data_IF_181473223528
#
_entry.id   IF_181473223528
#
_cell.length_a   1.000
_cell.length_b   1.000
_cell.length_c   1.000
_cell.angle_alpha   90.00
_cell.angle_beta   90.00
_cell.angle_gamma   90.00
#
_symmetry.space_group_name_H-M   'P 1'
#
loop_
_entity.id
_entity.type
_entity.pdbx_description
1 polymer ?
#
# COMPACT_ATOMS: atom_id res chain seq x y z
N UNK A 1 6.64 12.26 20.01
CA UNK A 1 7.80 11.74 18.98
C UNK A 1 7.06 11.70 17.59
N UNK A 2 8.38 12.15 16.53
CA UNK A 2 7.90 12.97 15.41
C UNK A 2 7.15 11.85 14.39
N UNK A 3 5.89 12.48 14.57
CA UNK A 3 5.30 11.92 12.58
C UNK A 3 6.35 12.41 11.67
N UNK A 4 6.95 11.84 10.90
CA UNK A 4 7.79 11.90 9.82
C UNK A 4 6.73 12.35 8.63
N UNK A 5 6.08 12.90 8.65
CA UNK A 5 4.95 13.01 7.61
C UNK A 5 6.12 13.89 6.37
N UNK A 6 5.92 13.73 5.18
CA UNK A 6 6.77 14.25 4.27
C UNK A 6 6.04 15.00 3.25
N UNK A 7 6.94 16.36 3.10
CA UNK A 7 6.23 17.28 2.53
C UNK A 7 6.65 16.87 0.97
N UNK A 8 5.39 17.06 0.47
CA UNK A 8 4.91 16.78 -1.08
C UNK A 8 4.33 18.13 -1.76
N UNK A 9 4.79 19.74 -1.37
CA UNK A 9 4.24 20.65 -1.81
C UNK A 9 4.79 21.22 -2.89
N UNK A 10 5.74 20.20 -3.78
CA UNK A 10 6.44 20.53 -5.13
C UNK A 10 5.24 20.45 -5.95
N UNK A 11 4.00 20.01 -6.22
CA UNK A 11 2.81 19.58 -6.86
C UNK A 11 2.56 18.21 -6.85
N UNK A 12 1.20 18.19 -6.76
CA UNK A 12 0.21 17.20 -5.96
C UNK A 12 0.70 15.82 -7.68
N UNK A 13 0.79 16.14 -8.71
CA UNK A 13 1.02 15.19 -10.05
C UNK A 13 2.79 14.98 -10.06
N UNK A 14 3.71 15.56 -9.66
CA UNK A 14 4.96 15.36 -9.45
C UNK A 14 5.16 14.19 -8.13
N UNK A 15 4.45 14.86 -6.82
CA UNK A 15 4.41 14.39 -5.78
C UNK A 15 4.36 12.62 -6.11
N UNK A 16 3.12 12.74 -6.62
CA UNK A 16 2.42 11.22 -6.91
C UNK A 16 3.00 10.45 -7.75
N UNK A 17 3.80 10.93 -8.71
CA UNK A 17 4.74 10.08 -9.27
C UNK A 17 5.75 9.56 -8.48
N UNK A 18 6.47 10.25 -7.38
CA UNK A 18 7.64 9.91 -6.74
C UNK A 18 7.06 8.73 -6.00
N UNK A 19 6.01 8.73 -5.44
CA UNK A 19 5.30 8.01 -4.52
C UNK A 19 4.87 7.19 -5.48
N UNK A 20 4.28 6.96 -6.71
CA UNK A 20 4.45 5.36 -7.42
C UNK A 20 5.70 5.03 -7.76
N UNK A 21 6.96 5.71 -7.98
CA UNK A 21 8.05 5.10 -8.05
C UNK A 21 8.65 4.36 -6.66
N UNK A 22 8.46 5.12 -5.44
CA UNK A 22 9.09 4.69 -4.06
C UNK A 22 8.05 3.90 -3.85
N UNK A 23 6.51 3.51 -4.07
CA UNK A 23 6.02 2.67 -3.44
C UNK A 23 5.09 3.10 -2.14
N UNK A 24 4.89 4.58 -2.07
CA UNK A 24 4.80 5.15 -0.55
C UNK A 24 3.53 4.67 -0.18
N UNK A 25 3.32 4.43 0.72
CA UNK A 25 1.81 4.46 2.12
C UNK A 25 1.15 5.67 2.53
N UNK A 26 0.12 5.82 2.50
CA UNK A 26 -0.23 7.28 3.57
C UNK A 26 -1.46 7.69 3.32
N UNK A 27 -2.00 8.96 4.29
CA UNK A 27 -2.65 9.63 3.74
C UNK A 27 -2.22 11.13 3.34
N UNK A 28 -2.45 11.42 2.05
CA UNK A 28 -1.79 12.65 1.29
C UNK A 28 -2.78 13.32 1.53
N UNK A 29 -2.87 14.75 2.46
CA UNK A 29 -3.57 15.82 2.58
C UNK A 29 -3.37 17.17 2.55
N UNK A 30 -4.08 18.18 2.18
CA UNK A 30 -3.81 19.51 1.93
C UNK A 30 -5.09 20.36 2.17
N UNK A 31 -4.82 21.57 2.55
CA UNK A 31 -5.71 22.39 2.30
C UNK A 31 -5.85 23.35 1.55
N UNK A 32 -7.47 23.18 0.74
CA UNK A 32 -7.42 23.82 -0.84
C UNK A 32 -8.30 25.00 -1.01
N UNK A 33 -8.08 26.26 -1.09
CA UNK A 33 -8.70 27.07 -1.01
C UNK A 33 -10.31 27.70 -2.15
N UNK A 34 -10.15 26.61 -2.54
CA UNK A 34 -11.89 27.04 -3.55
C UNK A 34 -11.29 25.69 -4.74
N UNK A 35 -12.20 24.63 -4.48
CA UNK A 35 -13.08 23.68 -5.31
C UNK A 35 -14.30 23.96 -6.16
N UNK A 36 -14.02 23.44 -7.31
CA UNK A 36 -15.12 23.81 -7.95
C UNK A 36 -16.64 23.13 -7.80
N UNK A 37 -17.18 23.89 -7.49
CA UNK A 37 -18.55 22.87 -6.85
C UNK A 37 -18.79 23.32 -5.57
N UNK A 38 -17.99 23.65 -4.53
CA UNK A 38 -17.68 23.11 -3.04
C UNK A 38 -17.56 25.15 -2.68
N UNK A 39 -18.25 25.44 -1.89
CA UNK A 39 -18.06 26.73 -0.97
C UNK A 39 -17.39 26.96 0.09
N UNK A 40 -16.24 27.92 -0.19
CA UNK A 40 -15.34 27.71 0.95
C UNK A 40 -14.14 27.03 0.96
N UNK A 41 -13.19 27.05 2.01
CA UNK A 41 -11.91 26.27 1.96
C UNK A 41 -12.50 24.89 2.55
N UNK A 42 -11.34 24.13 2.11
CA UNK A 42 -11.73 22.19 1.86
C UNK A 42 -10.44 21.74 2.37
N UNK A 43 -10.41 20.54 2.68
CA UNK A 43 -9.39 19.47 2.49
C UNK A 43 -9.72 18.29 1.50
N UNK A 44 -8.15 18.35 0.62
CA UNK A 44 -8.03 16.94 -0.29
C UNK A 44 -7.38 15.99 0.77
N UNK A 45 -7.97 14.86 0.47
CA UNK A 45 -7.36 13.57 0.66
C UNK A 45 -7.21 12.93 -0.26
N UNK A 46 -6.26 12.15 -0.17
CA UNK A 46 -5.61 11.28 -1.45
C UNK A 46 -4.87 9.94 -0.39
N UNK A 47 -5.66 8.89 -0.40
CA UNK A 47 -5.07 7.73 0.53
C UNK A 47 -3.85 7.06 -0.44
N UNK A 48 -3.40 6.72 -0.50
CA UNK A 48 -1.90 5.21 -1.41
C UNK A 48 -1.62 4.66 -0.83
N UNK A 49 -1.79 3.48 -1.43
CA UNK A 49 -1.37 2.38 -1.20
C UNK A 49 -0.53 1.97 -2.23
N UNK A 50 0.49 1.30 -2.15
CA UNK A 50 2.03 1.06 -3.06
C UNK A 50 2.25 2.04 -4.11
N UNK A 51 1.88 3.53 -3.41
CA UNK A 51 1.99 4.94 -4.31
C UNK A 51 0.93 5.15 -5.38
N UNK A 52 0.00 4.24 -5.13
CA UNK A 52 -1.22 4.07 -6.17
C UNK A 52 -2.46 5.00 -5.01
N UNK A 53 -3.25 5.66 -5.76
CA UNK A 53 -4.48 6.33 -5.39
C UNK A 53 -5.49 5.24 -5.37
N UNK A 54 -5.80 4.93 -4.69
CA UNK A 54 -6.83 4.21 -4.26
C UNK A 54 -8.54 4.87 -3.37
N UNK A 55 -8.32 5.62 -2.88
CA UNK A 55 -9.10 6.90 -2.87
C UNK A 55 -8.99 8.57 -2.82
N UNK A 56 -9.77 8.96 -3.28
CA UNK A 56 -9.85 10.57 -3.40
C UNK A 56 -10.93 11.29 -2.93
N UNK A 57 -10.94 12.31 -2.16
CA UNK A 57 -12.27 13.11 -1.62
C UNK A 57 -12.06 14.34 -1.04
N UNK A 58 -13.16 15.12 -1.03
CA UNK A 58 -12.41 16.38 -0.77
C UNK A 58 -13.77 16.77 1.02
N UNK A 59 -13.32 17.02 1.85
CA UNK A 59 -14.09 17.20 3.10
C UNK A 59 -14.51 19.00 2.90
N UNK A 60 -15.54 18.95 3.29
CA UNK A 60 -15.81 20.88 3.26
C UNK A 60 -16.00 21.39 4.69
N UNK A 61 -16.17 22.60 5.12
CA UNK A 61 -15.99 23.29 6.56
C UNK A 61 -16.87 22.54 6.98
N UNK A 62 -17.86 22.00 6.80
CA UNK A 62 -19.14 21.14 7.41
C UNK A 62 -18.90 20.08 7.70
N UNK A 63 -17.41 18.91 7.28
CA UNK A 63 -16.99 18.01 7.37
C UNK A 63 -17.75 16.58 6.65
N UNK A 64 -18.58 16.98 5.31
CA UNK A 64 -19.15 16.49 4.29
C UNK A 64 -17.81 16.00 3.40
N UNK A 65 -17.71 14.80 3.35
CA UNK A 65 -17.12 14.25 2.36
C UNK A 65 -17.78 14.35 0.90
N UNK A 66 -17.02 14.80 -0.22
CA UNK A 66 -17.50 14.84 -1.66
C UNK A 66 -16.54 13.51 -2.44
N UNK A 67 -16.30 12.51 -2.81
CA UNK A 67 -16.02 11.44 -3.65
C UNK A 67 -15.71 12.73 -5.02
N UNK A 68 -14.04 12.34 -5.33
CA UNK A 68 -13.60 12.99 -6.21
C UNK A 68 -12.80 12.33 -7.17
N UNK A 69 -12.83 12.58 -8.31
CA UNK A 69 -11.57 12.63 -9.27
C UNK A 69 -9.92 12.75 -9.18
N UNK A 70 -9.10 11.60 -9.23
CA UNK A 70 -8.04 12.22 -8.70
C UNK A 70 -7.56 13.24 -9.98
N UNK A 71 -7.93 13.26 -10.98
CA UNK A 71 -7.87 14.59 -12.14
C UNK A 71 -8.14 15.51 -11.63
N UNK A 72 -8.81 15.95 -10.84
CA UNK A 72 -9.51 17.05 -10.05
C UNK A 72 -8.85 17.62 -9.71
N UNK A 73 -8.19 17.21 -8.52
CA UNK A 73 -7.15 17.74 -7.94
C UNK A 73 -5.86 17.70 -8.08
N UNK A 74 -5.17 17.28 -9.29
CA UNK A 74 -4.22 17.70 -9.93
C UNK A 74 -4.80 18.74 -10.74
N UNK A 75 -5.59 18.47 -11.36
CA UNK A 75 -6.01 20.28 -11.99
C UNK A 75 -6.17 20.89 -11.52
N UNK A 76 -6.68 21.21 -10.35
CA UNK A 76 -6.95 22.42 -8.98
C UNK A 76 -5.89 22.65 -8.72
N UNK A 77 -4.90 21.72 -8.13
CA UNK A 77 -3.66 21.86 -7.81
C UNK A 77 -2.31 22.52 -8.68
N UNK A 78 -2.78 22.11 -10.10
CA UNK A 78 -1.92 22.96 -11.25
C UNK A 78 -2.64 24.40 -11.51
N UNK A 79 -3.85 24.98 -11.32
CA UNK A 79 -4.54 26.15 -12.20
C UNK A 79 -3.92 26.92 -10.22
N UNK A 80 -4.04 26.21 -9.27
CA UNK A 80 -4.69 27.56 -8.42
C UNK A 80 -3.48 27.04 -7.03
N UNK A 81 -2.72 25.62 -7.03
CA UNK A 81 -1.57 25.87 -6.10
C UNK A 81 -0.36 25.72 -6.85
N UNK A 82 0.78 25.08 -6.33
CA UNK A 82 1.20 24.08 -5.85
C UNK A 82 0.40 24.36 -3.89
N UNK A 83 0.02 23.30 -3.62
CA UNK A 83 -1.12 23.44 -2.42
C UNK A 83 0.29 22.73 -1.52
N UNK A 84 0.01 22.62 -0.25
CA UNK A 84 0.71 22.19 0.80
C UNK A 84 0.61 21.05 1.50
N UNK A 85 0.67 20.18 0.10
CA UNK A 85 0.46 18.44 0.42
C UNK A 85 1.68 18.26 1.59
N UNK A 86 1.06 16.99 2.52
CA UNK A 86 1.76 16.39 3.29
C UNK A 86 0.56 15.26 3.30
N UNK A 87 2.16 13.91 3.35
CA UNK A 87 1.91 13.02 3.23
C UNK A 87 1.97 12.28 4.66
N UNK A 88 1.24 11.84 5.41
CA UNK A 88 1.10 11.28 6.71
C UNK A 88 1.24 9.82 6.04
N UNK A 89 2.80 9.09 6.28
CA UNK A 89 2.48 7.77 6.38
C UNK A 89 1.79 6.98 7.67
N UNK A 90 0.59 6.22 6.66
CA UNK A 90 0.17 5.33 7.65
C UNK A 90 1.02 4.32 8.07
N UNK A 91 1.20 4.20 9.71
CA UNK A 91 1.98 3.30 10.22
C UNK A 91 1.32 1.92 9.54
N UNK A 92 2.75 1.52 8.95
CA UNK A 92 1.83 -0.45 8.47
C UNK A 92 1.34 -1.11 9.74
N UNK A 93 0.84 -1.30 9.52
CA UNK A 93 -0.62 -2.04 9.99
C UNK A 93 0.40 -2.69 11.55
N UNK A 94 -0.14 -2.03 12.58
CA UNK A 94 1.02 -2.26 13.91
C UNK A 94 1.68 -3.89 13.65
N UNK A 95 2.95 -3.66 13.56
CA UNK A 95 3.65 -5.35 13.40
C UNK A 95 2.83 -6.17 14.95
N UNK A 96 2.02 -6.79 14.82
CA UNK A 96 1.83 -7.42 16.41
C UNK A 96 2.78 -7.52 17.27
N UNK A 97 2.81 -6.73 18.41
CA UNK A 97 3.73 -6.61 19.36
C UNK A 97 3.71 -8.10 19.96
N UNK A 98 5.05 -8.79 20.40
CA UNK A 98 4.85 -10.21 20.58
C UNK A 98 4.24 -9.78 22.44
N UNK A 99 3.95 -11.23 22.34
CA UNK A 99 3.21 -11.15 23.95
C UNK A 99 1.69 -11.00 24.05
N UNK A 100 0.50 -11.51 23.70
CA UNK A 100 -0.41 -11.69 23.98
C UNK A 100 -0.33 -13.15 23.37
N UNK A 101 -0.47 -14.67 24.33
CA UNK A 101 -0.98 -15.86 24.12
C UNK A 101 -2.53 -15.88 24.06
N UNK A 102 -3.33 -15.78 23.16
CA UNK A 102 -4.29 -15.96 23.49
C UNK A 102 -4.75 -16.92 22.65
N UNK A 103 -5.40 -18.20 22.89
CA UNK A 103 -5.22 -19.38 22.36
C UNK A 103 -6.37 -19.43 20.74
N UNK A 104 -5.82 -19.24 19.90
CA UNK A 104 -6.89 -18.79 18.53
C UNK A 104 -7.39 -20.21 18.19
N UNK A 105 -8.66 -20.44 18.49
CA UNK A 105 -9.10 -21.01 17.62
C UNK A 105 -9.17 -21.51 16.38
N UNK A 106 -8.80 -22.33 15.58
CA UNK A 106 -8.95 -22.47 13.78
C UNK A 106 -10.14 -21.85 13.65
N UNK A 107 -9.43 -20.81 12.45
CA UNK A 107 -10.69 -20.26 11.87
C UNK A 107 -10.97 -21.20 10.43
N UNK A 108 -12.22 -21.65 9.86
CA UNK A 108 -11.95 -22.67 8.64
C UNK A 108 -11.78 -22.06 7.29
N UNK A 109 -11.28 -21.16 7.03
CA UNK A 109 -11.23 -20.50 5.76
C UNK A 109 -10.09 -19.67 5.70
N UNK A 110 -8.86 -20.10 6.33
CA UNK A 110 -7.71 -18.87 6.03
C UNK A 110 -7.52 -20.02 4.65
N UNK A 111 -7.13 -18.61 3.57
CA UNK A 111 -6.68 -18.91 2.09
C UNK A 111 -5.50 -19.60 2.34
N UNK A 112 -5.18 -20.72 1.26
CA UNK A 112 -3.86 -21.65 0.86
C UNK A 112 -3.04 -21.39 -0.47
N UNK A 113 -1.74 -20.54 0.03
CA UNK A 113 -1.27 -20.94 -1.47
C UNK A 113 -1.13 -22.06 -2.05
N UNK A 114 -1.02 -22.22 -3.14
CA UNK A 114 -0.54 -23.78 -3.92
C UNK A 114 0.78 -22.62 -4.91
N UNK A 115 1.69 -23.99 -5.34
CA UNK A 115 2.71 -23.58 -6.35
C UNK A 115 1.66 -24.31 -7.64
N UNK A 116 2.09 -23.45 -9.22
CA UNK A 116 1.30 -24.01 -10.03
C UNK A 116 2.38 -24.21 -11.47
N UNK A 117 3.61 -23.16 -11.20
CA UNK A 117 4.66 -22.82 -11.96
C UNK A 117 5.78 -22.78 -11.22
N UNK A 118 7.07 -23.02 -11.69
CA UNK A 118 8.60 -22.95 -11.35
C UNK A 118 8.96 -21.40 -10.85
N UNK A 119 9.00 -21.29 -10.14
CA UNK A 119 9.59 -19.95 -9.55
C UNK A 119 11.24 -19.67 -10.80
N UNK A 120 11.20 -19.27 -11.51
CA UNK A 120 12.24 -19.02 -12.71
C UNK A 120 13.06 -17.48 -12.24
N UNK A 121 13.83 -17.36 -11.18
CA UNK A 121 14.61 -16.08 -10.88
C UNK A 121 15.52 -15.76 -11.56
N UNK A 122 15.68 -16.22 -12.95
CA UNK A 122 16.84 -15.56 -13.87
C UNK A 122 15.73 -14.45 -14.73
N UNK A 123 14.63 -15.02 -15.15
CA UNK A 123 13.18 -14.28 -15.56
C UNK A 123 13.15 -12.95 -15.17
N UNK A 124 13.93 -12.77 -13.95
CA UNK A 124 13.31 -11.33 -13.14
C UNK A 124 14.27 -10.43 -13.14
N UNK A 125 14.60 -10.28 -14.64
CA UNK A 125 15.53 -9.08 -14.97
C UNK A 125 15.13 -7.51 -14.09
N UNK A 126 16.24 -7.31 -13.94
CA UNK A 126 16.40 -5.46 -13.12
C UNK A 126 15.58 -5.84 -11.73
N UNK A 127 15.95 -7.08 -11.22
CA UNK A 127 15.86 -7.35 -9.80
C UNK A 127 16.89 -7.80 -8.87
N UNK A 128 17.16 -7.06 -7.77
CA UNK A 128 18.07 -7.40 -7.39
C UNK A 128 18.98 -8.80 -6.52
N UNK A 129 19.92 -8.84 -6.10
CA UNK A 129 19.74 -10.29 -5.46
C UNK A 129 19.02 -10.33 -4.00
N UNK A 130 18.98 -9.52 -3.85
CA UNK A 130 18.32 -9.53 -2.05
C UNK A 130 16.85 -9.79 -2.32
N UNK A 131 15.45 -9.13 -3.79
CA UNK A 131 14.67 -9.37 -4.04
C UNK A 131 14.43 -10.55 -3.93
N UNK A 132 15.36 -11.17 -5.04
CA UNK A 132 15.41 -12.67 -5.78
C UNK A 132 15.52 -13.78 -4.42
N UNK A 133 16.13 -13.69 -3.63
CA UNK A 133 16.33 -14.14 -2.37
C UNK A 133 15.13 -14.22 -1.18
N UNK A 134 14.95 -12.99 -1.41
CA UNK A 134 13.13 -12.84 -0.65
C UNK A 134 11.84 -13.58 -1.14
N UNK A 135 12.35 -13.27 -2.49
CA UNK A 135 10.99 -14.58 -3.05
C UNK A 135 11.20 -15.99 -3.01
N UNK A 136 12.16 -16.01 -3.08
CA UNK A 136 12.49 -17.87 -3.28
C UNK A 136 12.69 -18.40 -2.38
N UNK A 137 12.84 -17.69 -1.00
CA UNK A 137 12.34 -18.09 0.55
C UNK A 137 10.75 -18.27 0.79
N UNK A 138 10.04 -17.66 -0.12
CA UNK A 138 8.44 -17.19 0.74
C UNK A 138 7.86 -18.44 -0.26
N UNK A 139 8.88 -18.55 -1.39
CA UNK A 139 7.96 -19.35 -2.34
C UNK A 139 8.06 -20.91 -2.05
N UNK A 140 9.54 -21.50 -1.25
CA UNK A 140 9.46 -22.29 -1.16
C UNK A 140 8.92 -23.40 0.24
N UNK A 141 8.08 -21.77 0.98
CA UNK A 141 7.19 -22.36 2.14
C UNK A 141 6.33 -22.52 1.54
N UNK A 142 5.36 -22.38 0.39
CA UNK A 142 4.42 -22.81 -0.59
C UNK A 142 4.10 -23.97 -0.48
N UNK A 143 3.72 -24.94 0.18
CA UNK A 143 3.52 -26.76 0.18
C UNK A 143 1.76 -26.51 -0.36
N UNK A 144 1.08 -25.89 -0.40
CA UNK A 144 -0.42 -26.14 -0.85
C UNK A 144 -1.27 -26.84 -0.03
N UNK A 145 -0.19 -26.87 1.20
CA UNK A 145 -0.95 -26.83 2.65
C UNK A 145 -1.35 -25.69 3.36
N UNK A 146 -0.09 -25.14 3.96
CA UNK A 146 -0.02 -24.47 4.66
C UNK A 146 -1.09 -23.04 4.57
N UNK A 147 -1.25 -22.35 5.31
CA UNK A 147 -2.34 -20.99 5.11
C UNK A 147 -0.96 -20.01 4.99
N UNK A 148 -1.77 -18.29 4.52
CA UNK A 148 -0.89 -17.52 4.39
C UNK A 148 -0.40 -16.85 5.65
N UNK A 149 -1.42 -17.01 6.77
CA UNK A 149 -0.65 -16.49 8.01
C UNK A 149 0.33 -17.77 9.00
N UNK A 150 0.12 -18.79 8.05
CA UNK A 150 1.02 -19.90 8.82
C UNK A 150 2.46 -19.46 8.01
N UNK A 151 2.71 -19.18 6.82
CA UNK A 151 3.40 -18.90 5.59
C UNK A 151 4.50 -17.80 6.55
N UNK A 152 3.43 -16.45 6.94
CA UNK A 152 4.37 -15.46 7.61
C UNK A 152 4.68 -15.99 9.00
N UNK A 153 4.40 -16.74 9.63
CA UNK A 153 5.02 -17.11 10.54
C UNK A 153 6.08 -18.10 11.02
N UNK A 154 6.33 -19.04 9.96
CA UNK A 154 7.68 -19.64 9.47
C UNK A 154 8.66 -19.01 8.43
N UNK A 155 8.02 -17.80 7.97
CA UNK A 155 8.92 -17.24 7.38
C UNK A 155 10.07 -16.54 8.06
N UNK A 156 11.20 -16.52 7.61
CA UNK A 156 12.38 -15.76 8.70
C UNK A 156 12.04 -14.41 8.27
N UNK A 157 11.90 -13.36 7.08
CA UNK A 157 11.30 -12.38 7.20
C UNK A 157 9.73 -11.56 7.23
N UNK A 158 9.84 -10.61 7.54
CA UNK A 158 8.87 -9.73 7.78
C UNK A 158 7.56 -9.84 7.32
N UNK A 159 6.60 -9.76 8.26
CA UNK A 159 5.11 -10.57 7.88
C UNK A 159 4.81 -9.72 6.16
N UNK A 160 5.11 -8.13 6.55
CA UNK A 160 4.99 -7.27 5.53
C UNK A 160 5.61 -7.79 4.18
N UNK A 161 6.86 -8.34 3.87
CA UNK A 161 7.80 -8.22 3.23
C UNK A 161 7.16 -9.77 2.45
N UNK A 162 7.05 -11.10 3.09
CA UNK A 162 6.50 -12.20 3.18
C UNK A 162 4.73 -11.96 2.16
N UNK A 163 4.35 -11.09 2.97
CA UNK A 163 2.77 -10.89 2.20
C UNK A 163 3.29 -9.89 0.87
N UNK A 164 4.23 -9.31 0.75
CA UNK A 164 4.97 -8.68 -0.95
C UNK A 164 5.09 -9.39 -1.55
N UNK A 165 5.89 -10.53 -1.28
CA UNK A 165 6.87 -11.74 -1.98
C UNK A 165 5.24 -12.51 -2.08
N UNK A 166 4.62 -13.28 -1.52
CA UNK A 166 3.00 -13.83 -1.99
C UNK A 166 2.44 -12.64 -3.17
N UNK A 167 2.13 -11.68 -2.94
CA UNK A 167 1.43 -10.94 -3.78
C UNK A 167 2.20 -11.02 -5.69
N UNK A 168 3.33 -10.71 -5.61
CA UNK A 168 4.40 -10.86 -6.51
C UNK A 168 4.27 -12.16 -7.21
N UNK A 169 4.69 -13.36 -5.96
CA UNK A 169 4.29 -14.59 -6.98
C UNK A 169 2.91 -14.48 -7.59
N UNK A 170 1.73 -14.37 -6.71
CA UNK A 170 0.40 -14.24 -7.27
C UNK A 170 0.25 -13.68 -8.89
N UNK A 171 0.94 -12.24 -9.17
CA UNK A 171 1.11 -11.50 -10.07
C UNK A 171 1.84 -12.22 -11.47
N UNK A 172 2.60 -13.00 -10.90
CA UNK A 172 3.92 -13.40 -11.92
C UNK A 172 2.50 -15.03 -12.22
N UNK A 173 1.60 -15.14 -11.67
CA UNK A 173 1.17 -16.53 -11.82
C UNK A 173 2.01 -17.33 -11.77
N UNK A 174 2.93 -17.62 -10.41
CA UNK A 174 3.36 -18.94 -10.05
C UNK A 174 2.73 -19.42 -8.87
N UNK A 175 1.39 -18.54 -8.55
CA UNK A 175 1.20 -19.36 -7.05
C UNK A 175 -0.50 -19.09 -7.72
N UNK A 176 -1.41 -19.65 -7.29
CA UNK A 176 -2.83 -19.51 -6.75
C UNK A 176 -3.36 -19.60 -5.53
N UNK A 177 -4.08 -18.78 -4.87
CA UNK A 177 -5.37 -18.83 -3.73
C UNK A 177 -6.34 -20.11 -3.67
N UNK A 178 -6.04 -21.40 -3.38
CA UNK A 178 -7.54 -21.68 -2.22
C UNK A 178 -7.96 -20.98 -1.64
N UNK A 179 -9.51 -21.38 -1.38
CA UNK A 179 -10.15 -20.63 -0.36
C UNK A 179 -10.92 -21.99 -0.20
#
# INVERSE_FOLDING_TARGET
MGKDNIDASLGLEFSLALFERYRKNGLLQAEIQHVPGIRGRCKGFLHLVEGKIITCYIEDKEGRRHTTDQGLLIRVDSERGPFEWTLSPNPAPPAANPNIVIPMRPTPNSPIPKTIAPLNLEMLEGWTSRQKLMLSIVYDLIDGVISIEEIKSKSPLAPAVTEEALRVLLSMKQIIILV
#
